data_IF_360539481870
#
_entry.id   IF_360539481870
#
_cell.length_a   1.000
_cell.length_b   1.000
_cell.length_c   1.000
_cell.angle_alpha   90.00
_cell.angle_beta   90.00
_cell.angle_gamma   90.00
#
_symmetry.space_group_name_H-M   'P 1'
#
loop_
_entity.id
_entity.type
_entity.pdbx_description
1 polymer ?
#
# COMPACT_ATOMS: atom_id res chain seq x y z
N UNK A 1 23.31 5.32 32.86
CA UNK A 1 22.78 6.58 33.10
C UNK A 1 21.15 7.00 33.15
N UNK A 2 20.52 6.00 33.78
CA UNK A 2 19.11 4.90 32.96
C UNK A 2 18.11 5.61 34.20
N UNK A 3 17.74 6.19 35.20
CA UNK A 3 16.95 6.11 35.96
C UNK A 3 16.11 7.64 35.77
N UNK A 4 16.77 8.83 35.85
CA UNK A 4 16.47 9.97 35.76
C UNK A 4 15.62 10.67 34.75
N UNK A 5 16.47 10.23 33.60
CA UNK A 5 16.33 10.72 32.08
C UNK A 5 14.74 10.25 31.81
N UNK A 6 14.79 8.92 32.37
CA UNK A 6 13.28 8.42 31.94
C UNK A 6 12.21 9.02 32.66
N UNK A 7 12.70 8.92 33.82
CA UNK A 7 11.41 10.01 34.63
C UNK A 7 11.27 11.22 33.97
N UNK A 8 12.08 11.41 33.65
CA UNK A 8 11.86 13.00 33.01
C UNK A 8 10.93 12.91 31.84
N UNK A 9 11.61 12.03 31.19
CA UNK A 9 10.45 11.74 29.65
C UNK A 9 9.28 11.19 29.91
N UNK A 10 9.05 10.55 31.04
CA UNK A 10 7.50 9.90 31.24
C UNK A 10 6.94 10.87 31.92
N UNK A 11 7.06 11.85 32.60
CA UNK A 11 6.66 13.30 33.65
C UNK A 11 6.41 13.87 32.09
N UNK A 12 7.22 14.76 31.08
CA UNK A 12 7.19 15.08 29.76
C UNK A 12 6.20 14.43 28.59
N UNK A 13 6.03 13.55 28.89
CA UNK A 13 5.02 12.51 27.97
C UNK A 13 3.16 12.86 28.60
N UNK A 14 3.40 12.32 30.08
CA UNK A 14 1.94 12.97 30.80
C UNK A 14 1.59 14.49 30.63
N UNK A 15 2.60 15.08 30.81
CA UNK A 15 1.95 16.81 31.07
C UNK A 15 1.83 17.52 29.79
N UNK A 16 2.47 16.79 28.68
CA UNK A 16 1.98 17.01 27.31
C UNK A 16 0.80 15.91 26.81
N UNK A 17 0.29 15.07 27.44
CA UNK A 17 -0.67 14.35 26.79
C UNK A 17 -1.85 14.93 27.88
N UNK A 18 -1.59 15.44 28.52
CA UNK A 18 -2.54 16.53 29.83
C UNK A 18 -2.49 17.73 28.63
N UNK A 19 -2.02 18.89 28.43
CA UNK A 19 -2.10 19.52 27.39
C UNK A 19 -2.69 19.42 26.45
N UNK A 20 -2.68 18.42 26.01
CA UNK A 20 -3.47 18.11 24.38
C UNK A 20 -4.96 17.82 24.71
N UNK A 21 -5.31 16.72 25.82
CA UNK A 21 -6.84 16.77 25.92
C UNK A 21 -7.16 18.32 26.77
N UNK A 22 -6.63 19.26 27.31
CA UNK A 22 -6.81 20.29 27.41
C UNK A 22 -7.26 21.13 26.26
N UNK A 23 -5.79 21.50 25.34
CA UNK A 23 -6.44 22.20 24.74
C UNK A 23 -7.29 21.79 23.27
N UNK A 24 -7.91 20.60 23.34
CA UNK A 24 -8.75 20.01 22.42
C UNK A 24 -10.17 19.91 23.02
N UNK A 25 -10.09 19.63 24.03
CA UNK A 25 -11.17 19.45 24.95
C UNK A 25 -11.81 21.50 25.31
N UNK A 26 -11.28 22.11 25.16
CA UNK A 26 -11.61 23.43 25.79
C UNK A 26 -12.80 23.85 24.38
N UNK A 27 -14.28 23.59 25.27
CA UNK A 27 -15.47 24.09 24.41
C UNK A 27 -15.85 25.34 25.18
N UNK A 28 -15.75 26.53 24.22
CA UNK A 28 -16.17 27.64 24.81
C UNK A 28 -17.64 27.24 25.63
N UNK A 29 -17.44 27.73 26.55
CA UNK A 29 -18.78 27.57 27.88
C UNK A 29 -19.88 28.09 26.77
N UNK A 30 -21.48 27.14 26.69
CA UNK A 30 -22.53 27.25 26.05
C UNK A 30 -22.84 28.40 26.90
N UNK A 31 -22.71 29.61 27.55
CA UNK A 31 -23.33 30.87 28.03
C UNK A 31 -23.40 32.10 27.31
N UNK A 32 -23.28 32.25 26.42
CA UNK A 32 -23.32 33.58 25.55
C UNK A 32 -23.10 33.08 23.93
N UNK A 33 -24.66 33.15 23.13
CA UNK A 33 -24.53 32.88 21.64
C UNK A 33 -24.17 33.90 20.84
N UNK A 34 -23.34 35.01 21.40
CA UNK A 34 -23.03 36.19 20.30
C UNK A 34 -21.22 36.52 20.77
N UNK A 35 -20.81 36.12 21.00
CA UNK A 35 -19.03 35.58 20.83
C UNK A 35 -18.46 34.54 20.75
N UNK A 36 -18.64 34.12 19.22
CA UNK A 36 -17.93 32.50 18.97
C UNK A 36 -16.56 32.75 18.84
N UNK A 37 -15.95 33.52 18.63
CA UNK A 37 -14.49 33.89 18.25
C UNK A 37 -13.59 34.18 19.28
N UNK A 38 -13.67 34.33 20.97
CA UNK A 38 -12.32 34.75 21.53
C UNK A 38 -12.11 33.30 22.67
N UNK A 39 -12.46 32.40 21.81
CA UNK A 39 -11.95 30.88 23.15
C UNK A 39 -11.84 29.77 22.60
N UNK A 40 -11.65 29.73 21.21
CA UNK A 40 -11.55 28.42 21.23
C UNK A 40 -10.30 28.37 20.65
N UNK A 41 -8.91 27.01 21.65
CA UNK A 41 -8.05 27.26 20.78
C UNK A 41 -7.44 26.89 19.46
N UNK A 42 -6.37 27.76 18.95
CA UNK A 42 -6.37 27.48 17.04
C UNK A 42 -5.52 26.55 17.14
N UNK A 43 -6.23 26.06 16.01
CA UNK A 43 -5.89 24.95 15.37
C UNK A 43 -4.43 24.68 15.47
N UNK A 44 -3.68 25.89 14.96
CA UNK A 44 -1.99 25.79 14.59
C UNK A 44 -1.55 25.51 16.16
N UNK A 45 -2.11 25.71 17.17
CA UNK A 45 -1.56 25.95 18.89
C UNK A 45 -1.93 24.08 18.75
N UNK A 46 -3.00 23.77 18.58
CA UNK A 46 -3.48 22.26 18.58
C UNK A 46 -1.91 21.48 18.11
N UNK A 47 -2.14 21.55 16.79
CA UNK A 47 -1.19 20.89 16.01
C UNK A 47 0.03 21.07 16.74
N UNK A 48 0.88 21.71 17.19
CA UNK A 48 1.99 21.94 17.73
C UNK A 48 2.35 20.96 18.88
N UNK A 49 1.25 21.18 20.08
CA UNK A 49 0.73 20.04 21.13
C UNK A 49 1.30 18.83 20.59
N UNK A 50 0.20 18.39 19.40
CA UNK A 50 -0.11 16.95 19.08
C UNK A 50 1.17 16.48 18.48
N UNK A 51 2.07 17.66 17.66
CA UNK A 51 3.43 17.04 17.07
C UNK A 51 3.95 16.68 18.10
N UNK A 52 4.38 17.30 19.61
CA UNK A 52 5.00 17.22 20.44
C UNK A 52 5.10 15.90 21.05
N UNK A 53 3.74 15.65 21.51
CA UNK A 53 3.21 14.36 21.98
C UNK A 53 3.39 13.12 21.05
N UNK A 54 3.34 13.41 19.44
CA UNK A 54 3.96 12.57 18.76
C UNK A 54 5.21 12.33 18.81
N UNK A 55 5.82 13.14 18.89
CA UNK A 55 7.33 12.85 18.65
C UNK A 55 7.92 11.95 20.03
N UNK A 56 7.17 12.18 21.32
CA UNK A 56 7.12 11.38 22.44
C UNK A 56 6.65 10.35 22.10
N UNK A 57 5.82 9.78 21.13
CA UNK A 57 5.19 8.34 21.33
C UNK A 57 6.23 7.69 20.70
N UNK A 58 6.72 8.78 19.09
CA UNK A 58 7.61 7.78 18.78
C UNK A 58 8.77 7.59 19.20
N UNK A 59 8.95 7.98 20.35
CA UNK A 59 10.66 7.73 20.75
C UNK A 59 10.71 6.69 21.55
N UNK A 60 9.59 5.55 21.79
CA UNK A 60 9.58 4.04 22.82
C UNK A 60 8.06 3.99 23.14
N UNK A 61 8.36 2.59 23.40
CA UNK A 61 7.06 2.25 23.44
C UNK A 61 6.26 2.12 24.69
N UNK A 62 7.52 2.61 25.85
CA UNK A 62 6.86 2.49 27.48
C UNK A 62 5.90 3.83 27.22
N UNK A 63 6.32 4.91 26.35
CA UNK A 63 5.49 6.41 26.45
C UNK A 63 4.53 5.98 25.87
N UNK A 64 3.96 5.25 24.76
CA UNK A 64 3.04 4.95 24.34
C UNK A 64 1.82 3.94 25.48
N UNK A 65 2.79 3.29 26.42
CA UNK A 65 1.61 2.50 27.28
C UNK A 65 1.36 3.70 28.39
N UNK A 66 2.15 4.48 28.77
CA UNK A 66 1.49 5.62 29.41
C UNK A 66 0.36 6.17 28.80
N UNK A 67 0.49 6.71 27.98
CA UNK A 67 -0.44 7.28 27.46
C UNK A 67 -1.70 5.80 27.23
N UNK A 68 -1.49 5.26 26.67
CA UNK A 68 -2.93 4.19 26.69
C UNK A 68 -3.34 3.74 27.50
N UNK A 69 -2.34 3.67 28.81
CA UNK A 69 -3.02 3.67 30.36
C UNK A 69 -4.06 5.31 30.70
N UNK A 70 -3.54 6.29 30.13
CA UNK A 70 -4.49 7.66 30.60
C UNK A 70 -5.43 7.60 29.53
N UNK A 71 -5.93 6.33 29.17
CA UNK A 71 -6.60 6.16 27.85
C UNK A 71 -7.22 7.28 26.76
N UNK A 72 -5.66 7.49 26.12
CA UNK A 72 -5.42 8.36 25.31
C UNK A 72 -6.10 7.90 23.76
N UNK A 73 -5.65 6.09 23.62
CA UNK A 73 -6.78 5.75 22.56
C UNK A 73 -8.17 6.25 22.25
N UNK A 74 -9.07 5.68 23.87
CA UNK A 74 -9.88 6.16 23.80
C UNK A 74 -10.49 7.50 23.29
N UNK A 75 -9.90 8.46 24.20
CA UNK A 75 -9.92 9.46 24.23
C UNK A 75 -10.11 10.71 22.71
N UNK A 76 -8.92 9.90 21.94
CA UNK A 76 -8.62 10.21 20.29
C UNK A 76 -10.17 10.01 19.70
N UNK A 77 -10.34 8.11 19.57
CA UNK A 77 -11.35 7.90 19.08
C UNK A 77 -12.53 8.79 19.28
N UNK A 78 -12.67 9.01 20.21
CA UNK A 78 -14.44 9.92 20.71
C UNK A 78 -14.35 11.01 20.06
N UNK A 79 -13.27 12.06 20.32
CA UNK A 79 -12.92 13.09 20.08
C UNK A 79 -13.28 12.90 18.20
N UNK A 80 -12.89 11.82 17.23
CA UNK A 80 -12.96 11.75 16.10
C UNK A 80 -14.51 11.39 15.74
N UNK A 81 -15.08 10.73 16.84
CA UNK A 81 -16.57 10.60 16.58
C UNK A 81 -17.25 11.56 16.46
N UNK A 82 -17.09 12.42 17.79
CA UNK A 82 -17.84 13.88 17.97
C UNK A 82 -17.27 14.94 16.88
N UNK A 83 -16.46 14.66 16.59
CA UNK A 83 -16.19 15.55 15.08
C UNK A 83 -16.75 15.56 13.78
N UNK A 84 -16.64 14.20 13.48
CA UNK A 84 -17.14 13.54 12.34
C UNK A 84 -19.27 13.73 12.68
N UNK A 85 -19.51 13.48 13.80
CA UNK A 85 -20.92 14.24 14.03
C UNK A 85 -20.98 15.20 13.73
N UNK A 86 -20.52 16.55 14.43
CA UNK A 86 -20.64 18.06 14.13
C UNK A 86 -20.59 18.42 12.94
N UNK A 87 -19.70 17.50 11.77
CA UNK A 87 -19.49 17.61 10.11
C UNK A 87 -20.78 17.22 10.05
N UNK A 88 -21.85 16.61 10.34
CA UNK A 88 -22.90 15.66 9.82
C UNK A 88 -24.00 16.88 10.11
N UNK A 89 -23.83 17.70 11.51
CA UNK A 89 -24.52 18.40 12.49
C UNK A 89 -24.92 19.34 10.80
N UNK A 90 -23.32 19.91 10.33
CA UNK A 90 -23.69 20.82 9.43
C UNK A 90 -24.04 20.95 8.18
N UNK A 91 -24.93 19.36 7.68
CA UNK A 91 -25.10 18.92 6.53
C UNK A 91 -23.90 18.44 5.68
N UNK A 92 -22.86 17.92 6.31
CA UNK A 92 -21.48 17.73 5.70
C UNK A 92 -20.89 18.12 4.23
N UNK A 93 -20.03 17.73 3.60
CA UNK A 93 -19.02 18.42 2.43
C UNK A 93 -20.56 17.83 1.64
N UNK A 94 -21.24 19.05 0.74
CA UNK A 94 -21.94 19.14 -0.23
C UNK A 94 -21.05 18.75 -1.33
N UNK A 95 -21.83 18.34 -2.56
CA UNK A 95 -21.12 18.12 -4.00
C UNK A 95 -20.45 18.71 -4.45
N UNK A 96 -20.81 19.89 -5.68
CA UNK A 96 -20.38 20.23 -6.80
C UNK A 96 -20.22 22.22 -5.97
N UNK A 97 -21.40 22.01 -4.73
CA UNK A 97 -20.96 23.76 -4.48
C UNK A 97 -20.58 23.86 -3.72
N UNK A 98 -19.55 25.18 -3.03
CA UNK A 98 -19.10 25.51 -1.94
C UNK A 98 -20.46 25.34 -0.83
N UNK A 99 -19.67 24.61 0.16
CA UNK A 99 -20.68 24.64 1.44
C UNK A 99 -20.51 26.47 1.98
N UNK A 100 -21.52 26.92 2.28
CA UNK A 100 -21.59 27.97 2.95
C UNK A 100 -20.34 28.34 4.11
N UNK A 101 -20.15 27.08 5.10
CA UNK A 101 -19.82 26.93 6.21
C UNK A 101 -17.93 26.36 5.55
N UNK A 102 -17.48 26.22 4.72
CA UNK A 102 -16.67 25.37 4.30
C UNK A 102 -15.28 25.38 5.21
N UNK A 103 -15.04 26.28 5.53
CA UNK A 103 -13.75 26.98 6.01
C UNK A 103 -13.73 26.16 7.98
N UNK A 104 -15.33 25.91 8.55
CA UNK A 104 -15.26 25.42 9.68
C UNK A 104 -15.77 23.98 9.35
N UNK A 105 -15.77 23.11 8.34
CA UNK A 105 -15.84 22.26 7.73
C UNK A 105 -14.27 21.53 7.79
N UNK A 106 -13.59 22.38 7.35
CA UNK A 106 -12.05 21.99 6.72
C UNK A 106 -11.44 21.94 8.02
N UNK A 107 -11.20 22.95 9.07
CA UNK A 107 -10.99 23.38 10.33
C UNK A 107 -11.35 21.63 11.52
N UNK A 108 -12.56 21.58 11.12
CA UNK A 108 -13.06 20.26 11.93
C UNK A 108 -12.05 18.65 11.35
N UNK A 109 -12.10 18.59 9.68
CA UNK A 109 -11.48 17.89 8.98
C UNK A 109 -9.78 17.87 9.33
N UNK A 110 -9.47 18.94 10.23
CA UNK A 110 -8.07 19.12 10.16
C UNK A 110 -7.98 18.92 11.78
N UNK A 111 -8.72 18.89 12.91
CA UNK A 111 -8.91 18.45 13.92
C UNK A 111 -9.01 17.01 14.32
N UNK A 112 -9.60 16.39 13.38
CA UNK A 112 -9.95 14.78 12.98
C UNK A 112 -8.70 14.41 12.50
N UNK A 113 -7.70 14.97 11.52
CA UNK A 113 -6.69 14.24 11.27
C UNK A 113 -5.73 14.59 12.22
N UNK A 114 -5.87 15.50 13.25
CA UNK A 114 -4.44 15.59 14.05
C UNK A 114 -4.84 14.24 15.27
N UNK A 115 -5.99 13.98 15.29
CA UNK A 115 -6.13 12.77 16.24
C UNK A 115 -6.09 11.84 15.64
N UNK A 116 -6.14 10.94 14.33
CA UNK A 116 -5.56 10.07 13.42
C UNK A 116 -4.29 10.26 13.77
N UNK A 117 -3.31 10.90 13.47
CA UNK A 117 -2.00 11.06 13.45
C UNK A 117 -1.33 10.45 14.93
N UNK A 118 -2.21 11.37 15.75
CA UNK A 118 -1.84 10.64 17.05
C UNK A 118 -1.80 9.39 17.73
N UNK A 119 -3.19 9.02 17.13
CA UNK A 119 -3.68 7.72 17.21
C UNK A 119 -2.67 6.45 16.60
N UNK A 120 -2.19 6.71 15.55
CA UNK A 120 -1.06 6.27 14.57
C UNK A 120 0.08 6.13 15.37
N UNK A 121 0.17 6.98 16.09
CA UNK A 121 1.65 6.80 16.00
C UNK A 121 1.57 6.14 18.29
N UNK A 122 0.23 6.28 18.63
CA UNK A 122 0.10 5.80 19.66
C UNK A 122 0.12 4.24 19.71
N UNK A 123 -0.52 3.60 18.37
CA UNK A 123 -0.32 2.17 17.87
C UNK A 123 0.41 2.20 17.60
N UNK A 124 1.21 2.72 17.23
CA UNK A 124 2.94 2.37 16.38
C UNK A 124 2.76 0.70 15.85
N UNK A 125 1.90 0.14 15.58
CA UNK A 125 1.67 -1.21 15.38
C UNK A 125 2.10 -2.08 16.19
N UNK A 126 1.75 -2.16 17.66
CA UNK A 126 1.79 -2.55 18.79
C UNK A 126 0.38 -3.34 18.69
N UNK A 127 0.25 -4.76 19.05
CA UNK A 127 -0.54 -5.78 19.08
C UNK A 127 -1.35 -5.40 20.15
N UNK A 128 -1.12 -5.00 20.90
CA UNK A 128 -1.96 -4.75 22.13
C UNK A 128 -2.58 -3.27 21.91
N UNK A 129 -2.54 -2.53 21.45
CA UNK A 129 -2.81 -1.15 21.21
C UNK A 129 -3.90 -1.53 19.93
N UNK A 130 -3.03 -2.12 19.11
CA UNK A 130 -4.11 -2.58 17.91
C UNK A 130 -5.52 -3.13 17.98
N UNK A 131 -5.42 -4.11 19.38
CA UNK A 131 -6.49 -5.01 20.00
C UNK A 131 -7.46 -3.92 20.70
N UNK A 132 -7.16 -3.02 21.30
CA UNK A 132 -7.53 -1.31 21.74
C UNK A 132 -8.52 -1.39 21.19
N UNK A 133 -7.98 -0.78 19.58
CA UNK A 133 -8.87 -0.02 18.65
C UNK A 133 -9.43 -0.83 18.50
N UNK A 134 -9.31 -1.98 17.98
CA UNK A 134 -10.29 -2.92 17.03
C UNK A 134 -11.68 -3.28 18.30
N UNK A 135 -11.49 -2.64 19.67
CA UNK A 135 -12.65 -2.83 20.81
C UNK A 135 -13.20 -1.35 20.43
N UNK A 136 -12.73 -0.60 20.32
CA UNK A 136 -13.10 0.99 20.10
C UNK A 136 -14.14 0.95 18.80
N UNK A 137 -13.85 0.16 17.75
CA UNK A 137 -14.88 -0.24 16.59
C UNK A 137 -14.02 0.62 15.68
N UNK A 138 -12.97 0.95 15.57
CA UNK A 138 -12.10 2.10 14.56
C UNK A 138 -12.46 1.81 12.93
N UNK A 139 -12.48 0.70 12.55
CA UNK A 139 -13.23 -0.13 11.50
C UNK A 139 -14.47 0.58 11.21
N UNK A 140 -15.41 0.62 11.99
CA UNK A 140 -16.96 0.79 11.35
C UNK A 140 -16.26 2.45 11.90
N UNK A 141 -15.89 3.24 12.61
CA UNK A 141 -15.56 4.81 12.29
C UNK A 141 -15.43 4.68 11.11
N UNK A 142 -14.26 4.01 10.75
CA UNK A 142 -13.74 4.15 9.13
C UNK A 142 -14.26 4.29 7.83
N UNK A 143 -15.46 3.41 7.74
CA UNK A 143 -16.11 3.05 7.11
C UNK A 143 -16.96 4.28 6.88
N UNK A 144 -17.96 4.21 7.90
CA UNK A 144 -19.08 5.38 8.15
C UNK A 144 -18.75 6.49 7.76
N UNK A 145 -17.23 6.91 7.91
CA UNK A 145 -16.84 8.33 7.44
C UNK A 145 -15.92 8.11 6.08
N UNK A 146 -16.24 7.33 5.42
CA UNK A 146 -15.35 7.17 4.42
C UNK A 146 -15.78 7.90 3.61
N UNK A 147 -17.16 8.37 2.74
CA UNK A 147 -17.02 9.29 1.93
C UNK A 147 -17.34 11.02 2.26
N UNK A 148 -17.01 11.30 3.63
CA UNK A 148 -17.10 12.58 3.99
C UNK A 148 -15.83 12.72 4.26
N UNK A 149 -14.87 11.80 4.41
CA UNK A 149 -13.07 12.10 4.34
C UNK A 149 -12.55 12.28 3.12
N UNK A 150 -13.20 11.13 1.67
CA UNK A 150 -12.85 11.45 0.74
C UNK A 150 -13.90 12.61 -0.09
N UNK A 151 -14.74 13.59 0.38
CA UNK A 151 -14.76 14.60 0.09
C UNK A 151 -14.43 15.46 0.98
N UNK A 152 -14.30 15.60 2.11
CA UNK A 152 -12.81 16.69 2.57
C UNK A 152 -11.73 16.80 1.87
N UNK A 153 -11.28 15.38 0.78
CA UNK A 153 -10.25 15.07 0.14
C UNK A 153 -10.08 16.25 -1.41
N UNK A 154 -11.22 15.98 -1.45
CA UNK A 154 -11.31 16.59 -2.90
C UNK A 154 -11.15 17.99 -2.52
N UNK A 155 -11.60 18.65 -0.73
CA UNK A 155 -11.47 20.07 -0.81
C UNK A 155 -10.22 20.45 -0.09
N UNK A 156 -8.89 19.62 -0.49
CA UNK A 156 -7.77 19.69 0.02
C UNK A 156 -7.38 19.20 1.42
N UNK A 157 -8.17 18.84 2.05
CA UNK A 157 -8.07 18.32 3.49
C UNK A 157 -7.29 17.07 3.57
N UNK A 158 -6.25 16.93 4.37
CA UNK A 158 -5.68 16.02 4.75
C UNK A 158 -6.10 14.38 5.45
N UNK A 159 -7.17 14.99 6.21
CA UNK A 159 -8.00 13.99 7.22
C UNK A 159 -7.75 12.56 6.20
N UNK A 160 -8.15 12.15 4.81
CA UNK A 160 -8.33 10.59 5.17
C UNK A 160 -7.11 10.14 4.87
N UNK A 161 -5.91 11.09 4.13
CA UNK A 161 -4.32 10.49 4.43
C UNK A 161 -4.04 10.13 5.73
N UNK A 162 -4.36 10.94 6.75
CA UNK A 162 -4.13 10.84 8.28
C UNK A 162 -4.82 9.76 8.76
N UNK A 163 -6.34 9.04 8.19
CA UNK A 163 -7.05 7.99 8.51
C UNK A 163 -6.52 6.99 8.01
N UNK A 164 -5.52 6.85 7.01
CA UNK A 164 -5.21 5.54 6.04
C UNK A 164 -4.05 5.51 6.34
N UNK A 165 -3.04 6.39 6.96
CA UNK A 165 -1.53 5.73 7.74
C UNK A 165 -2.23 5.34 8.99
N UNK A 166 -3.48 6.17 10.11
CA UNK A 166 -3.52 5.07 11.25
C UNK A 166 -3.98 3.70 10.33
N UNK A 167 -5.17 3.28 9.49
CA UNK A 167 -5.38 1.85 9.15
C UNK A 167 -4.03 1.08 8.76
N UNK A 168 -2.97 1.62 8.12
CA UNK A 168 -1.53 1.18 7.98
C UNK A 168 -0.60 0.71 9.22
N UNK A 169 -1.32 1.11 10.26
CA UNK A 169 -0.25 1.32 11.79
C UNK A 169 -1.58 -0.08 12.73
N UNK A 170 -2.47 0.17 11.91
CA UNK A 170 -3.80 -0.87 12.65
C UNK A 170 -3.68 -2.16 11.93
N UNK A 171 -3.23 -2.61 11.04
CA UNK A 171 -3.01 -3.80 9.91
C UNK A 171 -1.80 -3.84 10.09
N UNK A 172 -0.58 -3.58 10.79
CA UNK A 172 0.87 -4.06 10.56
C UNK A 172 0.98 -5.28 11.69
N UNK A 173 0.92 -6.35 11.00
CA UNK A 173 1.90 -7.31 11.36
C UNK A 173 1.02 -8.29 12.31
N UNK A 174 -0.47 -7.53 12.47
CA UNK A 174 -1.28 -8.15 12.82
C UNK A 174 -2.35 -8.90 12.68
N UNK A 175 -2.20 -10.43 12.41
CA UNK A 175 -3.26 -11.09 11.72
C UNK A 175 -4.56 -10.68 12.24
N UNK A 176 -5.27 -10.61 13.29
CA UNK A 176 -6.66 -10.24 14.21
C UNK A 176 -7.39 -8.95 13.28
N UNK A 177 -6.78 -8.11 13.30
CA UNK A 177 -6.67 -6.58 12.65
C UNK A 177 -6.81 -6.71 11.26
N UNK A 178 -5.62 -7.47 10.47
CA UNK A 178 -6.44 -7.59 9.30
C UNK A 178 -7.28 -8.52 8.85
N UNK A 179 -8.06 -9.89 9.97
CA UNK A 179 -9.08 -10.22 9.06
C UNK A 179 -10.33 -9.32 9.94
N UNK A 180 -9.57 -8.26 10.81
CA UNK A 180 -11.00 -7.65 10.90
C UNK A 180 -11.49 -6.78 9.93
N UNK A 181 -10.65 -6.47 9.13
CA UNK A 181 -11.38 -5.37 8.17
C UNK A 181 -11.93 -6.09 6.66
N UNK A 182 -11.55 -7.04 6.87
CA UNK A 182 -12.68 -8.28 6.07
C UNK A 182 -14.11 -8.59 6.23
N UNK A 183 -14.17 -8.08 7.67
CA UNK A 183 -15.69 -8.12 8.21
C UNK A 183 -16.25 -7.35 7.80
N UNK A 184 -17.67 -8.03 7.15
CA UNK A 184 -19.29 -6.98 6.89
C UNK A 184 -19.46 -5.60 7.99
N UNK A 185 -19.20 -4.55 7.98
CA UNK A 185 -19.90 -3.72 8.46
C UNK A 185 -21.53 -3.73 9.02
N UNK A 186 -21.86 -3.57 10.11
CA UNK A 186 -23.23 -3.58 10.15
C UNK A 186 -23.70 -2.00 10.24
N UNK A 187 -23.66 -1.19 9.89
CA UNK A 187 -23.74 -0.10 10.11
C UNK A 187 -23.80 0.35 8.11
N UNK A 188 -23.72 -0.52 7.66
CA UNK A 188 -23.61 -0.91 6.27
C UNK A 188 -25.00 0.01 5.50
N UNK A 189 -25.95 -0.19 5.76
CA UNK A 189 -27.34 -0.39 5.66
C UNK A 189 -28.12 1.06 5.86
N UNK A 190 -27.49 1.86 4.78
CA UNK A 190 -28.32 3.02 4.55
C UNK A 190 -28.20 3.61 3.21
N UNK A 191 -29.18 3.85 2.61
CA UNK A 191 -30.08 4.29 1.49
C UNK A 191 -28.75 3.70 -0.03
N UNK A 192 -28.71 2.65 -0.43
CA UNK A 192 -29.62 2.03 -1.91
C UNK A 192 -30.75 2.07 -1.93
N UNK A 193 -31.36 2.60 -2.82
CA UNK A 193 -32.66 2.50 -3.58
C UNK A 193 -32.37 1.62 -4.01
N UNK A 194 -33.52 0.53 -3.53
CA UNK A 194 -34.12 -0.64 -3.87
C UNK A 194 -34.48 -0.98 -5.72
N UNK A 195 -33.10 -1.06 -6.47
CA UNK A 195 -33.18 -1.96 -7.90
C UNK A 195 -31.67 -1.63 -8.40
N UNK A 196 -30.88 -2.44 -7.72
CA UNK A 196 -30.11 -3.39 -8.75
C UNK A 196 -29.29 -5.06 -8.54
N UNK A 197 -30.04 -5.49 -8.56
CA UNK A 197 -30.05 -7.35 -7.55
C UNK A 197 -28.60 -7.86 -8.52
N UNK A 198 -27.67 -7.71 -7.88
CA UNK A 198 -26.66 -8.84 -7.60
C UNK A 198 -25.53 -8.27 -6.45
N UNK A 199 -25.97 -9.35 -5.67
CA UNK A 199 -25.03 -8.86 -4.41
C UNK A 199 -24.89 -7.53 -3.78
N UNK A 200 -25.61 -7.32 -2.49
CA UNK A 200 -25.43 -6.87 -1.62
C UNK A 200 -24.82 -7.22 -0.74
N UNK A 201 -23.12 -6.74 -1.36
CA UNK A 201 -21.66 -6.83 -0.85
C UNK A 201 -21.88 -5.93 0.33
N UNK A 202 -21.82 -6.57 1.63
CA UNK A 202 -21.11 -5.76 2.38
C UNK A 202 -20.04 -4.77 2.41
N UNK A 203 -19.87 -3.93 2.27
CA UNK A 203 -19.14 -2.82 2.00
C UNK A 203 -17.99 -3.03 3.16
N UNK A 204 -16.78 -3.28 3.02
CA UNK A 204 -15.44 -3.91 3.87
C UNK A 204 -14.87 -2.78 3.83
N UNK A 205 -14.16 -2.78 4.95
CA UNK A 205 -12.58 -1.46 5.18
C UNK A 205 -12.17 -2.11 4.00
N UNK A 206 -11.77 -3.36 3.55
CA UNK A 206 -10.75 -3.61 2.90
C UNK A 206 -10.82 -3.66 0.99
N UNK A 207 -12.73 -3.85 0.79
CA UNK A 207 -12.75 -3.53 -0.07
C UNK A 207 -12.96 -1.90 -0.70
N UNK A 208 -13.14 -1.18 0.61
CA UNK A 208 -12.95 0.68 0.13
C UNK A 208 -11.90 0.88 0.03
N UNK A 209 -10.79 0.20 0.81
CA UNK A 209 -9.17 0.51 0.24
C UNK A 209 -8.48 -0.04 -0.71
N UNK A 210 -9.14 -1.16 -1.59
CA UNK A 210 -9.17 -1.62 -3.09
C UNK A 210 -9.81 -0.65 -3.87
N UNK A 211 -10.75 0.18 -3.64
CA UNK A 211 -11.53 0.74 -4.83
C UNK A 211 -10.71 2.17 -4.59
N UNK A 212 -9.76 2.51 -4.13
CA UNK A 212 -8.81 3.70 -3.98
C UNK A 212 -7.91 2.93 -4.92
N UNK A 213 -7.01 2.01 -4.97
CA UNK A 213 -6.58 1.35 -5.70
C UNK A 213 -7.02 0.98 -7.31
N UNK A 214 -7.89 0.39 -7.46
CA UNK A 214 -8.39 -0.20 -8.51
C UNK A 214 -9.99 0.81 -8.75
N UNK A 215 -10.18 1.43 -9.38
CA UNK A 215 -11.27 1.90 -9.19
C UNK A 215 -12.61 1.09 -9.98
N UNK A 216 -13.60 1.13 -9.18
CA UNK A 216 -14.73 0.32 -10.09
C UNK A 216 -15.38 1.50 -11.58
N UNK A 217 -14.89 0.77 -12.68
CA UNK A 217 -15.42 1.15 -13.86
C UNK A 217 -16.24 1.12 -14.20
N UNK A 218 -17.51 1.94 -13.40
CA UNK A 218 -18.48 1.98 -13.85
C UNK A 218 -19.02 3.20 -14.88
N UNK A 219 -18.93 2.80 -15.96
CA UNK A 219 -18.68 3.77 -17.41
C UNK A 219 -20.21 4.24 -16.90
N UNK A 220 -20.63 5.99 -16.68
CA UNK A 220 -21.52 6.72 -17.06
C UNK A 220 -22.14 7.90 -15.78
N UNK A 221 -21.28 7.44 -14.58
CA UNK A 221 -21.92 8.43 -13.41
C UNK A 221 -20.96 9.69 -12.97
N UNK A 222 -21.51 10.77 -12.56
CA UNK A 222 -20.56 12.38 -12.29
C UNK A 222 -19.28 11.79 -10.96
N UNK A 223 -19.72 10.38 -10.49
CA UNK A 223 -18.71 9.64 -9.77
C UNK A 223 -17.47 9.60 -10.68
N UNK A 224 -17.54 9.26 -11.72
CA UNK A 224 -16.07 8.74 -12.09
C UNK A 224 -15.22 9.52 -12.11
N UNK A 225 -15.38 11.14 -12.16
CA UNK A 225 -14.53 12.26 -12.23
C UNK A 225 -14.08 12.36 -10.27
N UNK A 226 -14.59 12.53 -9.55
CA UNK A 226 -14.20 12.41 -7.81
C UNK A 226 -13.48 11.28 -7.92
N UNK A 227 -13.70 9.96 -8.66
CA UNK A 227 -12.58 9.09 -7.85
C UNK A 227 -11.30 9.28 -9.12
N UNK A 228 -10.82 9.68 -10.22
CA UNK A 228 -10.21 10.02 -10.53
C UNK A 228 -9.59 10.71 -10.13
N UNK A 229 -9.79 12.02 -9.12
CA UNK A 229 -9.56 13.25 -8.79
C UNK A 229 -8.99 12.83 -7.41
N UNK A 230 -9.74 12.08 -6.42
CA UNK A 230 -8.83 11.35 -5.93
C UNK A 230 -7.71 10.21 -5.80
N UNK A 231 -8.02 9.21 -6.82
CA UNK A 231 -6.64 9.00 -7.70
C UNK A 231 -5.91 9.47 -7.96
N UNK A 232 -5.53 11.03 -8.38
CA UNK A 232 -4.73 11.76 -8.28
C UNK A 232 -3.83 12.14 -7.15
N UNK A 233 -4.21 11.86 -5.97
CA UNK A 233 -3.48 11.84 -4.57
C UNK A 233 -2.16 11.13 -4.21
N UNK A 234 -1.33 11.09 -5.12
CA UNK A 234 -0.26 10.03 -4.71
C UNK A 234 -0.25 9.61 -3.66
N UNK A 235 -0.24 10.36 -2.25
CA UNK A 235 0.18 9.85 -1.02
C UNK A 235 -0.98 9.23 -0.66
N UNK A 236 -1.74 9.45 -1.12
CA UNK A 236 -3.50 8.18 -0.44
C UNK A 236 -3.32 7.33 -1.33
N UNK A 237 -3.07 7.22 -2.88
CA UNK A 237 -2.84 5.94 -3.06
C UNK A 237 -1.36 5.13 -3.03
N UNK A 238 -0.23 5.52 -2.41
CA UNK A 238 0.69 5.04 -1.74
C UNK A 238 0.55 4.24 -0.45
N UNK A 239 -0.87 5.00 0.40
CA UNK A 239 -0.82 4.52 1.48
C UNK A 239 -1.62 3.40 1.28
N UNK A 240 -2.99 3.61 0.69
CA UNK A 240 -3.69 2.70 0.24
C UNK A 240 -3.10 1.00 -0.44
N UNK A 241 -2.07 1.16 -1.64
CA UNK A 241 -1.28 0.00 -1.73
C UNK A 241 -0.35 -0.66 -0.49
N UNK A 242 -0.04 0.78 0.33
CA UNK A 242 0.87 -0.25 1.69
C UNK A 242 0.27 -0.89 2.31
N UNK A 243 -1.17 -0.54 2.73
CA UNK A 243 -2.28 -1.29 3.36
C UNK A 243 -2.75 -2.68 3.00
N UNK A 244 -2.45 -2.41 1.29
CA UNK A 244 -2.92 -3.46 0.45
C UNK A 244 -2.27 -5.06 1.03
N UNK A 245 -0.39 -4.17 0.63
CA UNK A 245 0.67 -4.80 0.56
C UNK A 245 1.01 -5.97 2.07
N UNK A 246 0.72 -5.34 2.71
CA UNK A 246 0.58 -5.86 3.87
C UNK A 246 -0.90 -6.85 4.72
N UNK A 247 -1.66 -6.12 3.75
CA UNK A 247 -3.14 -6.98 4.12
C UNK A 247 -3.05 -8.39 3.17
N UNK A 248 -2.38 -8.39 2.04
CA UNK A 248 -2.55 -9.41 1.10
C UNK A 248 -1.56 -10.51 1.64
N UNK A 249 -0.52 -10.25 2.37
CA UNK A 249 0.16 -11.64 3.27
C UNK A 249 -0.74 -12.34 3.82
N UNK A 250 -1.93 -11.44 4.53
CA UNK A 250 -2.52 -12.21 5.28
C UNK A 250 -3.31 -13.72 4.52
N UNK A 251 -3.42 -14.70 4.67
CA UNK A 251 -4.15 -15.66 4.02
C UNK A 251 -5.74 -15.34 3.73
N UNK A 252 -6.62 -15.31 4.76
CA UNK A 252 -8.01 -14.93 5.32
C UNK A 252 -7.95 -13.90 4.03
N UNK A 253 -7.04 -12.32 4.20
CA UNK A 253 -7.86 -11.34 3.21
C UNK A 253 -7.33 -11.77 1.49
N UNK A 254 -6.47 -12.76 1.54
CA UNK A 254 -5.78 -13.00 0.49
C UNK A 254 -6.93 -13.83 -0.04
N UNK A 255 -7.68 -15.07 0.05
CA UNK A 255 -8.61 -15.78 0.56
C UNK A 255 -10.16 -15.08 0.11
N UNK A 256 -10.44 -13.78 0.65
CA UNK A 256 -11.23 -13.29 0.54
C UNK A 256 -11.46 -12.49 -0.49
N UNK A 257 -9.77 -11.68 -1.15
CA UNK A 257 -9.38 -10.60 -2.06
C UNK A 257 -10.25 -11.67 -3.56
N UNK A 258 -9.46 -13.32 -3.29
CA UNK A 258 -9.56 -13.94 -4.36
C UNK A 258 -10.99 -14.28 -5.02
N UNK A 259 -12.08 -15.00 -3.44
CA UNK A 259 -13.18 -15.03 -3.67
C UNK A 259 -14.31 -13.73 -4.14
N UNK A 260 -13.82 -12.54 -3.80
CA UNK A 260 -14.48 -11.48 -4.35
C UNK A 260 -14.16 -10.58 -5.39
N UNK A 261 -13.37 -11.38 -6.38
CA UNK A 261 -13.14 -11.26 -7.94
C UNK A 261 -12.06 -9.79 -7.95
N UNK A 262 -11.44 -9.76 -6.25
CA UNK A 262 -10.74 -8.15 -6.32
C UNK A 262 -9.23 -8.68 -7.33
N UNK A 263 -8.82 -9.58 -7.27
CA UNK A 263 -7.32 -10.02 -7.71
C UNK A 263 -7.25 -9.62 -9.41
N UNK A 264 -8.76 -10.58 -9.99
CA UNK A 264 -8.75 -10.56 -11.50
C UNK A 264 -9.10 -9.22 -11.74
N UNK A 265 -9.62 -8.03 -11.09
CA UNK A 265 -9.68 -6.38 -11.14
C UNK A 265 -8.63 -5.79 -11.24
N UNK A 266 -7.58 -6.49 -10.61
CA UNK A 266 -6.14 -5.83 -9.94
C UNK A 266 -5.50 -6.16 -11.51
N UNK A 267 -5.85 -7.57 -12.09
CA UNK A 267 -4.72 -7.81 -12.85
C UNK A 267 -5.31 -7.21 -14.50
N UNK A 268 -5.96 -6.71 -14.60
CA UNK A 268 -7.32 -6.27 -16.06
C UNK A 268 -6.62 -4.67 -15.53
N UNK A 269 -6.69 -3.92 -14.49
CA UNK A 269 -6.01 -2.97 -14.28
C UNK A 269 -4.61 -2.45 -14.94
N UNK A 270 -4.03 -3.10 -14.06
CA UNK A 270 -2.47 -3.28 -14.19
C UNK A 270 -2.09 -3.47 -15.75
N UNK A 271 -3.16 -4.26 -16.81
CA UNK A 271 -2.53 -4.98 -18.29
C UNK A 271 -3.02 -3.34 -18.79
N UNK A 272 -4.37 -3.06 -18.51
CA UNK A 272 -4.60 -1.59 -19.11
C UNK A 272 -3.98 -0.73 -18.89
N UNK A 273 -2.94 -0.40 -17.87
CA UNK A 273 -2.08 0.41 -17.70
C UNK A 273 -0.82 0.41 -18.13
N UNK A 274 -0.46 -0.38 -18.08
CA UNK A 274 1.20 -0.88 -18.59
C UNK A 274 0.55 -1.15 -20.56
N UNK A 275 -0.30 -1.32 -20.83
CA UNK A 275 -0.58 -1.22 -22.23
C UNK A 275 -0.86 0.12 -22.32
N UNK A 276 -1.41 1.45 -21.80
CA UNK A 276 -1.38 2.78 -21.87
C UNK A 276 -0.21 3.65 -21.76
N UNK A 277 0.48 2.82 -20.85
CA UNK A 277 2.00 3.27 -20.62
C UNK A 277 2.92 2.75 -22.04
N UNK A 278 2.54 1.45 -22.52
CA UNK A 278 3.79 1.35 -23.33
C UNK A 278 3.31 2.05 -25.02
N UNK A 279 2.09 2.51 -25.25
CA UNK A 279 1.72 3.50 -26.37
C UNK A 279 2.15 5.04 -26.02
N UNK A 280 2.17 5.46 -24.65
CA UNK A 280 2.74 6.93 -24.70
C UNK A 280 4.40 7.00 -24.49
N UNK A 281 4.87 5.65 -24.99
CA UNK A 281 6.19 6.49 -25.10
C UNK A 281 6.96 7.03 -25.75
N UNK A 282 5.72 7.24 -26.92
CA UNK A 282 6.43 8.55 -27.78
C UNK A 282 6.77 10.09 -27.17
N UNK A 283 6.00 10.28 -25.92
CA UNK A 283 5.72 11.22 -24.83
C UNK A 283 6.49 10.85 -23.58
N UNK A 284 6.91 11.55 -23.55
CA UNK A 284 7.86 11.95 -21.79
C UNK A 284 6.81 11.14 -20.73
N UNK A 285 7.33 10.07 -20.16
CA UNK A 285 6.47 8.68 -19.36
C UNK A 285 6.04 9.90 -17.86
N UNK A 286 4.92 9.74 -17.45
CA UNK A 286 4.50 10.59 -16.60
C UNK A 286 4.75 10.02 -15.03
N UNK A 287 5.51 10.52 -14.33
CA UNK A 287 6.43 9.99 -12.98
C UNK A 287 5.37 9.88 -12.10
N UNK A 288 4.14 10.17 -12.19
CA UNK A 288 3.23 10.00 -11.33
C UNK A 288 2.63 8.51 -11.89
N UNK A 289 2.11 8.07 -12.73
CA UNK A 289 1.71 7.01 -13.44
C UNK A 289 2.81 5.87 -12.89
N UNK A 290 4.49 6.60 -13.67
CA UNK A 290 5.76 5.40 -12.93
C UNK A 290 5.25 5.19 -11.67
N UNK A 291 5.73 5.67 -10.34
CA UNK A 291 5.44 5.67 -9.52
C UNK A 291 4.15 5.00 -8.57
N UNK A 292 3.01 4.90 -9.72
CA UNK A 292 2.07 3.83 -9.03
C UNK A 292 2.23 2.94 -10.02
N UNK A 293 2.31 2.58 -10.64
CA UNK A 293 2.43 1.12 -11.55
C UNK A 293 3.62 0.45 -10.55
N UNK A 294 4.89 0.90 -9.91
CA UNK A 294 5.92 0.08 -8.81
C UNK A 294 4.74 -0.43 -7.72
N UNK A 295 3.73 0.78 -7.21
CA UNK A 295 3.42 0.41 -5.99
C UNK A 295 2.39 -0.67 -6.73
N UNK A 296 1.33 -0.80 -7.56
CA UNK A 296 1.00 -2.47 -7.97
C UNK A 296 1.80 -3.29 -8.25
N UNK A 297 2.40 -3.05 -8.60
CA UNK A 297 3.88 -4.04 -8.70
C UNK A 297 4.20 -5.03 -7.35
N UNK A 298 4.63 -3.85 -6.81
CA UNK A 298 4.37 -4.42 -4.91
C UNK A 298 2.82 -5.09 -4.65
N UNK A 299 2.04 -4.51 -4.61
CA UNK A 299 0.38 -5.31 -4.62
C UNK A 299 0.61 -6.38 -5.32
N UNK A 300 1.05 -7.00 -6.19
CA UNK A 300 1.12 -8.08 -7.26
C UNK A 300 2.22 -8.95 -6.64
N UNK A 301 3.38 -8.31 -5.88
CA UNK A 301 4.28 -9.83 -5.51
C UNK A 301 3.81 -10.19 -4.27
N UNK A 302 2.74 -8.62 -3.40
CA UNK A 302 2.22 -9.85 -2.31
C UNK A 302 1.31 -10.75 -2.39
N UNK A 303 0.62 -10.52 -3.75
CA UNK A 303 -0.36 -11.44 -3.97
C UNK A 303 0.52 -13.25 -4.09
N UNK A 304 1.15 -12.59 -5.18
CA UNK A 304 2.05 -13.95 -5.61
C UNK A 304 2.98 -14.10 -4.70
N UNK A 305 3.04 -13.78 -3.26
CA UNK A 305 4.38 -14.40 -2.22
C UNK A 305 3.36 -15.28 -1.90
N UNK A 306 1.84 -16.46 -2.09
CA UNK A 306 0.99 -17.43 -1.72
C UNK A 306 0.77 -18.33 -2.90
N UNK A 307 0.99 -19.50 -2.41
CA UNK A 307 0.31 -20.24 -3.64
C UNK A 307 -1.10 -19.99 -4.42
N UNK A 308 -1.92 -19.73 -3.17
CA UNK A 308 -3.27 -19.24 -3.55
C UNK A 308 -3.47 -18.46 -4.22
N UNK A 309 -2.84 -17.24 -3.80
CA UNK A 309 -2.70 -15.85 -4.94
C UNK A 309 -1.74 -16.34 -5.94
N UNK A 310 -0.86 -16.87 -6.23
CA UNK A 310 -0.33 -17.72 -7.58
C UNK A 310 -1.22 -18.43 -8.88
N UNK A 311 -1.96 -19.30 -7.65
CA UNK A 311 -3.45 -19.83 -8.36
C UNK A 311 -4.80 -18.81 -9.56
N UNK A 312 -4.50 -17.83 -8.11
CA UNK A 312 -6.05 -16.74 -8.67
C UNK A 312 -4.61 -15.80 -10.04
N UNK A 313 -3.62 -15.74 -9.64
CA UNK A 313 -3.17 -15.12 -11.16
C UNK A 313 -3.04 -15.82 -12.41
N UNK A 314 -2.84 -16.99 -12.13
CA UNK A 314 -2.52 -18.10 -13.35
C UNK A 314 -4.01 -18.54 -13.85
N UNK A 315 -4.88 -18.52 -13.23
CA UNK A 315 -5.99 -18.54 -13.71
C UNK A 315 -6.48 -17.45 -14.99
N UNK A 316 -6.11 -16.53 -14.80
CA UNK A 316 -5.80 -15.35 -15.67
C UNK A 316 -5.03 -15.34 -16.64
N UNK A 317 -4.28 -16.40 -17.48
CA UNK A 317 -2.80 -16.39 -17.90
C UNK A 317 -2.49 -15.57 -19.18
N UNK A 318 -3.46 -15.31 -20.12
CA UNK A 318 -3.89 -14.48 -20.85
C UNK A 318 -3.51 -13.11 -20.40
N UNK A 319 -3.75 -12.69 -19.56
CA UNK A 319 -3.70 -11.05 -19.51
C UNK A 319 -2.33 -11.12 -18.50
N UNK A 320 -1.80 -12.25 -17.67
CA UNK A 320 -0.67 -12.31 -16.68
C UNK A 320 0.28 -12.21 -17.79
N UNK A 321 -0.20 -13.35 -18.52
CA UNK A 321 1.21 -13.31 -20.18
C UNK A 321 2.09 -11.87 -20.52
N UNK A 322 0.78 -11.26 -20.86
CA UNK A 322 1.32 -9.66 -21.30
C UNK A 322 1.43 -8.86 -20.38
N UNK A 323 1.26 -8.83 -18.77
CA UNK A 323 2.10 -8.28 -17.91
C UNK A 323 3.25 -8.57 -17.13
N UNK A 324 3.75 -10.10 -17.58
CA UNK A 324 5.08 -10.73 -17.41
C UNK A 324 5.92 -9.73 -18.82
N UNK A 325 5.38 -10.26 -20.23
CA UNK A 325 6.18 -10.18 -21.10
C UNK A 325 6.63 -7.84 -20.82
N UNK A 326 5.33 -7.54 -20.16
CA UNK A 326 5.55 -5.98 -20.66
C UNK A 326 6.73 -5.85 -19.54
N UNK A 327 6.90 -6.44 -18.27
CA UNK A 327 7.58 -6.30 -17.20
C UNK A 327 9.14 -6.36 -17.88
N UNK A 328 9.39 -7.46 -18.72
CA UNK A 328 10.70 -7.53 -19.10
C UNK A 328 11.23 -7.04 -20.20
N UNK A 329 10.11 -6.65 -21.09
CA UNK A 329 10.32 -5.56 -22.32
C UNK A 329 10.63 -4.56 -22.04
N UNK A 330 9.87 -3.91 -20.81
CA UNK A 330 9.42 -2.39 -20.62
C UNK A 330 10.77 -1.68 -20.62
N UNK A 331 11.50 -0.86 -21.61
CA UNK A 331 12.31 -0.18 -21.54
C UNK A 331 11.43 1.32 -20.70
N UNK A 332 11.86 0.81 -19.00
CA UNK A 332 12.08 1.51 -18.12
C UNK A 332 12.76 2.22 -18.36
N UNK A 333 14.57 1.91 -18.83
CA UNK A 333 15.55 1.65 -18.79
C UNK A 333 16.13 3.16 -19.85
N UNK A 334 15.38 3.47 -20.14
CA UNK A 334 16.06 5.26 -20.73
C UNK A 334 16.63 6.20 -20.27
N UNK A 335 15.92 6.19 -18.93
CA UNK A 335 16.48 7.69 -18.17
C UNK A 335 16.40 7.23 -16.53
N UNK A 336 17.98 7.19 -16.86
CA UNK A 336 18.59 6.95 -15.05
C UNK A 336 17.80 8.02 -14.07
N UNK A 337 16.69 8.02 -13.83
CA UNK A 337 15.92 8.51 -12.54
C UNK A 337 15.78 7.41 -11.63
N UNK A 338 15.66 7.73 -10.43
CA UNK A 338 15.86 7.30 -9.28
C UNK A 338 14.36 6.03 -9.28
N UNK A 339 13.40 6.57 -9.59
CA UNK A 339 11.81 6.89 -10.14
C UNK A 339 11.61 5.45 -10.90
N UNK A 340 12.27 5.31 -11.99
CA UNK A 340 12.32 4.22 -12.89
C UNK A 340 13.22 3.11 -12.31
N UNK A 341 13.78 3.07 -11.41
CA UNK A 341 14.48 2.12 -10.83
C UNK A 341 13.51 1.25 -10.05
N UNK A 342 13.09 1.84 -9.08
CA UNK A 342 11.64 1.34 -7.85
C UNK A 342 10.52 0.47 -8.81
N UNK A 343 10.44 0.76 -9.90
CA UNK A 343 9.09 0.12 -10.81
C UNK A 343 9.80 -0.89 -11.26
N UNK A 344 11.30 -1.21 -11.93
CA UNK A 344 12.04 -2.07 -12.72
C UNK A 344 12.39 -2.83 -11.30
N UNK A 345 12.36 -2.66 -10.13
CA UNK A 345 12.68 -3.47 -8.90
C UNK A 345 11.24 -4.09 -8.15
N UNK A 346 10.30 -3.12 -8.26
CA UNK A 346 9.34 -4.07 -7.75
C UNK A 346 8.65 -4.79 -9.30
N UNK A 347 8.76 -4.73 -10.31
CA UNK A 347 8.35 -5.41 -11.61
C UNK A 347 9.03 -6.88 -10.84
N UNK A 348 10.24 -7.08 -10.68
CA UNK A 348 11.11 -8.22 -11.08
C UNK A 348 11.03 -9.04 -9.45
N UNK A 349 10.91 -7.79 -8.51
CA UNK A 349 9.97 -8.59 -7.20
C UNK A 349 8.90 -9.56 -7.51
N UNK A 350 7.91 -8.68 -8.27
CA UNK A 350 6.63 -9.68 -8.47
C UNK A 350 7.07 -11.06 -9.25
N UNK A 351 7.72 -10.58 -10.27
CA UNK A 351 8.53 -11.95 -11.26
C UNK A 351 8.91 -13.35 -10.24
N UNK A 352 9.66 -12.70 -9.30
CA UNK A 352 10.51 -13.63 -8.26
C UNK A 352 9.37 -14.30 -7.76
N UNK A 353 8.73 -14.17 -7.21
CA UNK A 353 7.72 -14.24 -6.56
C UNK A 353 6.44 -14.96 -6.72
N UNK A 354 5.99 -14.58 -8.36
CA UNK A 354 5.31 -15.29 -9.06
C UNK A 354 5.64 -16.91 -9.55
N UNK A 355 6.91 -16.80 -9.75
CA UNK A 355 7.95 -18.15 -10.35
C UNK A 355 7.94 -18.74 -9.32
N UNK A 356 8.48 -18.61 -7.90
CA UNK A 356 8.51 -19.21 -7.03
C UNK A 356 7.56 -20.62 -6.40
N UNK A 357 6.55 -21.49 -7.21
CA UNK A 357 5.99 -22.14 -7.00
C UNK A 357 5.70 -23.61 -8.10
N UNK A 358 5.35 -24.60 -8.03
CA UNK A 358 4.99 -25.82 -8.52
C UNK A 358 3.66 -25.12 -9.85
N UNK A 359 2.67 -24.58 -9.63
CA UNK A 359 2.35 -24.10 -10.69
C UNK A 359 2.63 -23.10 -11.54
N UNK A 360 3.99 -22.68 -11.63
CA UNK A 360 4.41 -21.84 -12.68
C UNK A 360 4.81 -22.62 -13.47
N UNK A 361 5.43 -24.06 -13.35
CA UNK A 361 6.07 -25.22 -14.20
C UNK A 361 5.01 -25.46 -14.83
N UNK A 362 3.57 -25.82 -13.93
CA UNK A 362 2.37 -26.08 -15.13
C UNK A 362 1.67 -25.22 -16.16
N UNK A 363 2.03 -23.69 -15.74
CA UNK A 363 0.90 -22.86 -16.93
C UNK A 363 3.00 -21.71 -17.43
N UNK A 364 3.87 -22.41 -17.96
CA UNK A 364 5.06 -22.47 -18.12
C UNK A 364 4.83 -21.47 -19.57
N UNK A 365 3.50 -21.62 -19.78
CA UNK A 365 3.34 -21.15 -21.57
C UNK A 365 3.57 -19.47 -21.66
N UNK A 366 2.81 -18.82 -20.27
CA UNK A 366 2.82 -17.61 -19.21
C UNK A 366 4.28 -17.02 -19.19
N UNK A 367 5.57 -17.94 -19.41
CA UNK A 367 6.89 -17.04 -19.36
C UNK A 367 7.60 -17.74 -20.65
N UNK A 368 7.17 -18.60 -21.42
CA UNK A 368 7.77 -18.76 -22.37
C UNK A 368 8.08 -17.85 -23.45
N UNK A 369 7.63 -16.54 -23.73
CA UNK A 369 7.65 -15.58 -25.01
C UNK A 369 8.50 -14.78 -23.24
N UNK A 370 8.71 -14.59 -22.31
CA UNK A 370 9.36 -13.55 -21.61
C UNK A 370 10.68 -14.06 -21.24
N UNK A 371 10.77 -15.64 -21.53
CA UNK A 371 11.96 -16.15 -20.67
C UNK A 371 12.74 -15.80 -22.24
N UNK A 372 12.14 -16.42 -23.31
CA UNK A 372 13.18 -16.46 -24.76
C UNK A 372 13.77 -15.35 -24.74
N UNK A 373 13.56 -13.69 -25.15
CA UNK A 373 13.92 -12.79 -25.92
C UNK A 373 14.37 -11.94 -24.72
N UNK A 374 14.16 -11.95 -23.44
CA UNK A 374 13.34 -10.56 -22.67
C UNK A 374 14.32 -10.84 -21.38
N UNK A 375 13.58 -11.47 -20.65
CA UNK A 375 14.76 -11.42 -19.12
C UNK A 375 15.85 -12.41 -19.42
N UNK A 376 16.22 -13.14 -20.28
CA UNK A 376 17.81 -13.84 -20.54
C UNK A 376 18.75 -12.34 -21.11
N UNK A 377 18.26 -11.63 -21.78
CA UNK A 377 18.80 -10.43 -22.12
C UNK A 377 18.74 -9.14 -21.38
N UNK A 378 18.26 -9.38 -20.34
CA UNK A 378 18.19 -8.47 -19.07
C UNK A 378 19.60 -8.97 -18.21
N UNK A 379 19.54 -10.24 -17.97
CA UNK A 379 20.82 -10.64 -16.65
C UNK A 379 22.26 -10.60 -18.07
N UNK A 380 22.08 -11.04 -19.26
CA UNK A 380 23.17 -10.78 -19.94
C UNK A 380 23.97 -9.01 -19.73
N UNK A 381 23.10 -8.43 -19.75
CA UNK A 381 23.10 -6.97 -19.97
C UNK A 381 23.64 -6.24 -18.48
N UNK A 382 23.89 -7.39 -17.53
CA UNK A 382 24.61 -6.95 -16.42
C UNK A 382 26.04 -7.43 -16.49
N UNK A 383 26.73 -7.86 -17.77
CA UNK A 383 27.79 -8.22 -18.04
C UNK A 383 28.55 -7.33 -18.09
N UNK A 384 28.21 -5.83 -18.34
CA UNK A 384 28.89 -4.45 -18.90
C UNK A 384 29.18 -3.74 -17.61
N UNK A 385 30.48 -3.66 -16.96
CA UNK A 385 30.40 -3.03 -15.54
C UNK A 385 29.88 -1.52 -15.12
N UNK A 386 29.65 -1.00 -16.72
CA UNK A 386 29.81 0.29 -16.75
C UNK A 386 27.92 0.77 -17.28
N UNK A 387 27.51 -0.30 -16.99
CA UNK A 387 26.13 -0.11 -17.13
C UNK A 387 24.95 0.36 -16.19
N UNK A 388 24.35 1.51 -16.44
CA UNK A 388 23.72 2.13 -15.37
C UNK A 388 22.66 1.37 -14.72
N UNK A 389 22.71 -0.16 -15.15
CA UNK A 389 21.63 -1.46 -14.80
C UNK A 389 22.26 -2.29 -14.12
N UNK A 390 23.32 -1.77 -13.07
CA UNK A 390 24.13 -2.62 -12.26
C UNK A 390 23.36 -2.65 -10.94
N UNK A 391 21.83 -3.19 -10.69
CA UNK A 391 21.32 -3.21 -9.49
C UNK A 391 21.42 -4.06 -8.78
N UNK A 392 21.86 -4.84 -7.94
CA UNK A 392 22.19 -6.51 -7.26
C UNK A 392 20.86 -6.55 -6.73
N UNK A 393 19.92 -6.04 -6.36
CA UNK A 393 18.88 -6.16 -5.99
C UNK A 393 17.84 -6.95 -7.36
N UNK A 394 18.07 -6.20 -8.59
CA UNK A 394 17.11 -6.84 -9.49
C UNK A 394 18.34 -8.01 -10.12
N UNK A 395 19.07 -8.44 -9.98
CA UNK A 395 20.16 -9.59 -10.27
C UNK A 395 19.28 -10.41 -9.71
N UNK A 396 19.29 -10.41 -8.31
CA UNK A 396 19.03 -11.39 -7.11
C UNK A 396 17.71 -11.46 -7.56
N UNK A 397 16.65 -10.78 -8.11
CA UNK A 397 15.52 -11.25 -8.62
C UNK A 397 14.85 -11.86 -9.89
N UNK A 398 15.90 -11.62 -10.72
CA UNK A 398 16.25 -12.10 -12.17
C UNK A 398 16.66 -13.52 -12.11
N UNK A 399 17.81 -13.70 -11.48
CA UNK A 399 18.39 -14.82 -11.05
C UNK A 399 17.45 -15.85 -10.67
N UNK A 400 17.08 -15.69 -9.71
CA UNK A 400 15.81 -16.30 -8.29
C UNK A 400 14.49 -16.49 -9.60
N UNK A 401 14.63 -15.94 -10.65
CA UNK A 401 13.68 -16.24 -11.38
C UNK A 401 13.78 -17.10 -12.23
N UNK A 402 14.63 -16.92 -12.71
CA UNK A 402 15.34 -18.03 -14.02
C UNK A 402 15.64 -19.49 -13.35
N UNK A 403 16.42 -19.79 -12.44
CA UNK A 403 16.39 -20.90 -11.25
C UNK A 403 14.98 -21.66 -11.19
N UNK A 404 14.37 -20.54 -11.26
CA UNK A 404 12.96 -21.23 -10.38
C UNK A 404 11.81 -21.86 -11.04
N UNK A 405 12.12 -20.68 -12.19
CA UNK A 405 11.64 -21.45 -13.80
C UNK A 405 12.64 -22.57 -13.98
N UNK A 406 13.47 -23.44 -14.23
CA UNK A 406 14.26 -24.38 -14.78
C UNK A 406 14.42 -25.30 -13.70
N UNK A 407 14.27 -24.95 -12.53
CA UNK A 407 14.48 -25.99 -11.30
C UNK A 407 13.11 -27.17 -11.34
N UNK A 408 12.97 -28.14 -11.90
CA UNK A 408 12.43 -29.54 -11.93
C UNK A 408 11.29 -29.21 -13.33
N UNK A 409 11.84 -28.79 -14.41
CA UNK A 409 11.16 -28.05 -15.67
C UNK A 409 11.49 -28.18 -17.18
N UNK A 410 11.40 -29.50 -17.68
CA UNK A 410 12.06 -30.01 -18.77
C UNK A 410 12.21 -28.70 -20.02
N UNK A 411 11.13 -28.22 -19.85
CA UNK A 411 10.22 -27.50 -20.63
C UNK A 411 11.74 -26.56 -20.94
N UNK A 412 11.63 -25.80 -19.79
CA UNK A 412 12.99 -24.64 -19.58
C UNK A 412 13.76 -25.05 -19.86
N UNK A 413 14.26 -26.35 -18.99
CA UNK A 413 15.62 -27.02 -19.46
C UNK A 413 15.67 -26.89 -20.83
N UNK A 414 14.75 -27.63 -21.75
CA UNK A 414 15.18 -27.61 -23.49
C UNK A 414 15.52 -26.23 -23.83
N UNK A 415 14.49 -25.64 -23.53
CA UNK A 415 14.52 -23.97 -23.88
C UNK A 415 15.49 -23.40 -23.77
N UNK A 416 16.64 -23.24 -23.17
CA UNK A 416 17.79 -22.55 -22.83
C UNK A 416 18.73 -23.85 -23.62
N UNK A 417 18.55 -25.08 -23.42
CA UNK A 417 20.07 -25.82 -24.33
C UNK A 417 19.92 -25.90 -25.62
N UNK A 418 18.23 -25.07 -26.35
CA UNK A 418 18.59 -24.80 -27.25
C UNK A 418 19.18 -23.78 -27.97
N UNK A 419 19.79 -22.76 -26.92
CA UNK A 419 20.36 -21.40 -27.05
C UNK A 419 21.93 -21.52 -26.79
N UNK A 420 22.56 -22.36 -26.85
CA UNK A 420 23.97 -21.83 -26.64
C UNK A 420 24.95 -20.72 -26.22
N UNK A 421 24.35 -19.60 -27.24
CA UNK A 421 24.43 -18.17 -27.37
C UNK A 421 24.20 -17.86 -25.74
N UNK A 422 22.97 -17.41 -25.04
CA UNK A 422 22.59 -17.21 -23.94
C UNK A 422 23.52 -17.98 -22.53
N UNK A 423 23.37 -19.38 -22.52
CA UNK A 423 24.44 -20.34 -21.79
C UNK A 423 25.75 -19.83 -21.46
N UNK A 424 26.88 -19.77 -22.77
CA UNK A 424 27.73 -18.83 -22.70
C UNK A 424 28.05 -17.50 -22.16
N UNK A 425 26.66 -16.80 -22.17
CA UNK A 425 26.82 -15.33 -21.85
C UNK A 425 26.35 -15.28 -20.18
N UNK A 426 25.76 -16.22 -19.68
CA UNK A 426 25.19 -16.75 -18.20
C UNK A 426 26.50 -16.93 -17.33
N UNK A 427 27.23 -17.80 -18.21
CA UNK A 427 28.84 -18.32 -17.60
C UNK A 427 29.52 -17.21 -17.40
N UNK A 428 29.30 -16.47 -18.31
CA UNK A 428 30.08 -14.81 -18.39
C UNK A 428 29.68 -14.15 -17.21
N UNK A 429 28.42 -13.93 -17.11
CA UNK A 429 27.89 -13.35 -15.81
C UNK A 429 28.05 -13.78 -14.60
N UNK A 430 28.18 -15.15 -14.09
CA UNK A 430 28.92 -15.58 -13.39
C UNK A 430 30.28 -15.64 -13.32
N UNK A 431 31.02 -15.96 -13.89
CA UNK A 431 32.40 -15.60 -14.01
C UNK A 431 32.70 -13.80 -13.38
N UNK A 432 32.14 -12.92 -14.31
CA UNK A 432 32.14 -11.83 -13.47
C UNK A 432 31.93 -11.54 -12.38
N UNK A 433 30.87 -11.92 -12.05
CA UNK A 433 30.46 -11.59 -10.48
C UNK A 433 31.22 -12.62 -9.43
N UNK A 434 31.71 -13.95 -9.83
CA UNK A 434 32.91 -14.38 -8.94
C UNK A 434 34.05 -13.63 -8.55
N UNK A 435 34.49 -12.60 -9.79
CA UNK A 435 35.73 -12.13 -9.49
C UNK A 435 35.75 -10.74 -8.53
N UNK A 436 34.23 -10.33 -8.44
CA UNK A 436 34.14 -9.34 -7.48
C UNK A 436 33.18 -9.16 -6.44
N UNK A 437 33.64 -10.33 -5.69
CA UNK A 437 32.90 -11.01 -4.24
C UNK A 437 34.29 -11.08 -3.08
N UNK A 438 34.23 -10.23 -2.19
CA UNK A 438 34.68 -10.35 -1.06
C UNK A 438 33.75 -10.89 0.19
N UNK A 439 33.84 -12.29 0.52
CA UNK A 439 33.52 -13.21 1.17
C UNK A 439 32.38 -13.22 1.96
N UNK A 440 31.30 -12.90 1.11
CA UNK A 440 29.61 -12.87 1.52
C UNK A 440 29.22 -13.81 0.30
N UNK A 441 28.10 -14.86 0.66
CA UNK A 441 27.79 -15.77 -0.49
C UNK A 441 26.53 -14.80 -1.47
N UNK A 442 27.12 -14.46 -2.06
CA UNK A 442 25.47 -13.97 -3.09
C UNK A 442 24.60 -14.78 -3.44
N UNK A 443 23.42 -14.59 -3.23
CA UNK A 443 22.39 -15.74 -3.92
C UNK A 443 22.08 -15.60 -5.36
N UNK A 444 22.44 -14.78 -5.94
CA UNK A 444 22.33 -14.58 -7.48
C UNK A 444 23.80 -15.68 -7.98
N UNK A 445 24.69 -15.64 -7.53
CA UNK A 445 25.87 -16.37 -8.20
C UNK A 445 25.70 -17.90 -7.67
N UNK A 446 24.68 -18.09 -6.65
CA UNK A 446 24.16 -19.48 -6.21
C UNK A 446 23.07 -19.70 -7.24
N UNK A 447 22.40 -18.99 -7.49
CA UNK A 447 21.32 -19.15 -8.32
C UNK A 447 21.51 -19.58 -9.86
N UNK A 448 22.64 -18.62 -10.24
CA UNK A 448 23.10 -18.98 -11.49
C UNK A 448 23.78 -20.38 -11.97
N UNK A 449 24.76 -20.66 -10.83
CA UNK A 449 25.20 -22.04 -10.66
C UNK A 449 24.22 -23.06 -11.31
N UNK A 450 23.30 -23.30 -9.87
CA UNK A 450 22.17 -23.98 -10.04
C UNK A 450 21.16 -23.91 -11.87
N UNK A 451 21.57 -23.12 -11.99
CA UNK A 451 20.73 -23.18 -13.30
C UNK A 451 21.51 -23.69 -14.05
N UNK A 452 22.78 -23.18 -14.79
CA UNK A 452 23.73 -23.51 -15.68
C UNK A 452 23.91 -25.28 -15.38
N UNK A 453 24.26 -25.73 -13.83
CA UNK A 453 24.08 -27.16 -13.79
C UNK A 453 23.13 -27.94 -14.04
N UNK A 454 22.19 -27.74 -13.86
CA UNK A 454 20.62 -28.29 -14.16
C UNK A 454 20.32 -28.07 -15.79
N UNK A 455 20.61 -27.19 -16.75
CA UNK A 455 20.65 -27.22 -18.24
C UNK A 455 21.81 -27.93 -18.91
N UNK A 456 22.82 -28.22 -17.97
CA UNK A 456 24.19 -29.33 -18.91
C UNK A 456 23.99 -30.70 -18.58
N UNK A 457 22.95 -30.92 -17.32
CA UNK A 457 22.40 -32.44 -16.80
C UNK A 457 21.72 -32.75 -18.29
#
# INVERSE_FOLDING_TARGET
MDSSENSVRTSLCSNVFDLYKEAVEFRPSYSSVMVLDTHVVPVSSIRRIATALKVLLDSGSALRQLVIVKQGLHFGVTAIKELFHAIRMEGGFGGRSKHPREEYLTALCTRIAIHFDILASLIGGEVNAQKLAMRERVQELLVANWTTMRMATYRGSSVFVSALRFLNNYVHQNEITKTSIIAPSATATTSVRADESAQARSTTLFSLVFTLVVPNDSIGSGASRLNRETHMNPVLYTTACCILKSALLSVECQLWAIKSGLITRLLNDVQHRLRSYAQTKTARSDPIETQSLSQLFGVLASVASRDDGRHALYSHSTALGYIVEDICTTSLDRESSSTTNNVVESGYLFLRNLSLSKVSKSNFGVWEAALSDHLLKRLLMHQEGSSPFNNPVVLRYLSCTLWSLVFDNQKARTMLLARPSILRGLEHVLATRKAGISFESDESVENLERVLHLVQQ
#
